data_IF_121203230364
#
_entry.id   IF_121203230364
#
_cell.length_a   1.000
_cell.length_b   1.000
_cell.length_c   1.000
_cell.angle_alpha   90.00
_cell.angle_beta   90.00
_cell.angle_gamma   90.00
#
_symmetry.space_group_name_H-M   'P 1'
#
loop_
_entity.id
_entity.type
_entity.pdbx_description
1 polymer ?
#
# COMPACT_ATOMS: atom_id res chain seq x y z
N UNK A 1 11.69 6.87 -3.77
CA UNK A 1 10.29 5.75 -3.43
C UNK A 1 9.80 5.65 -2.03
N UNK A 2 9.12 6.96 -1.43
CA UNK A 2 8.19 6.72 -0.30
C UNK A 2 7.63 5.59 0.30
N UNK A 3 7.71 4.44 1.18
CA UNK A 3 6.57 3.44 1.86
C UNK A 3 6.00 3.41 3.03
N UNK A 4 4.51 2.92 2.54
CA UNK A 4 3.99 2.55 3.85
C UNK A 4 4.27 1.57 4.63
N UNK A 5 4.63 1.78 5.62
CA UNK A 5 4.67 0.37 6.60
C UNK A 5 3.25 -0.32 7.83
N UNK A 6 2.68 -1.57 7.42
CA UNK A 6 2.00 -2.15 8.52
C UNK A 6 2.40 -1.62 9.95
N UNK A 7 1.06 -1.42 10.74
CA UNK A 7 1.39 -1.19 11.92
C UNK A 7 1.71 -2.27 12.60
N UNK A 8 2.55 -1.65 13.80
CA UNK A 8 3.51 -2.99 14.56
C UNK A 8 2.37 -3.76 15.56
N UNK A 9 0.75 -3.24 15.63
CA UNK A 9 0.19 -3.63 16.71
C UNK A 9 -0.63 -4.97 15.93
N UNK A 10 -0.92 -4.73 15.01
CA UNK A 10 -1.61 -5.66 13.95
C UNK A 10 -0.53 -6.66 13.35
N UNK A 11 0.30 -6.09 13.11
CA UNK A 11 1.11 -7.18 12.70
C UNK A 11 1.96 -8.21 14.06
N UNK A 12 1.99 -7.61 15.21
CA UNK A 12 1.97 -8.15 16.54
C UNK A 12 0.92 -9.48 16.59
N UNK A 13 -0.08 -8.62 16.86
CA UNK A 13 -1.44 -9.74 17.39
C UNK A 13 -1.55 -10.94 15.61
N UNK A 14 -1.53 -10.82 14.65
CA UNK A 14 -1.03 -11.55 13.43
C UNK A 14 -0.16 -12.89 13.75
N UNK A 15 0.61 -12.46 14.29
CA UNK A 15 1.89 -12.98 14.32
C UNK A 15 1.69 -13.96 15.37
N UNK A 16 0.89 -13.79 16.35
CA UNK A 16 0.43 -14.59 17.82
C UNK A 16 -0.60 -15.62 17.01
N UNK A 17 -1.75 -15.11 16.37
CA UNK A 17 -2.44 -15.54 15.86
C UNK A 17 -1.77 -16.62 14.83
N UNK A 18 -1.12 -17.06 14.28
CA UNK A 18 0.29 -18.06 13.36
C UNK A 18 0.85 -18.97 14.44
N UNK A 19 0.91 -18.83 15.56
CA UNK A 19 1.52 -19.43 16.64
C UNK A 19 0.43 -20.91 16.85
N UNK A 20 -1.24 -20.18 16.93
CA UNK A 20 -2.39 -20.66 17.10
C UNK A 20 -2.58 -21.83 15.98
N UNK A 21 -2.95 -21.22 14.86
CA UNK A 21 -2.86 -21.76 13.73
C UNK A 21 -1.80 -22.83 13.47
N UNK A 22 -0.90 -22.74 13.95
CA UNK A 22 0.54 -23.65 13.96
C UNK A 22 -0.03 -25.00 14.54
N UNK A 23 -0.19 -24.61 16.06
CA UNK A 23 -0.76 -25.53 17.12
C UNK A 23 -2.35 -26.41 16.51
N UNK A 24 -2.70 -25.83 15.94
CA UNK A 24 -4.04 -26.32 15.55
C UNK A 24 -3.59 -27.31 13.97
N UNK A 25 -2.83 -27.05 13.38
CA UNK A 25 -2.29 -27.68 12.59
C UNK A 25 -1.87 -29.09 12.69
N UNK A 26 -0.79 -29.13 13.93
CA UNK A 26 -0.23 -30.27 14.49
C UNK A 26 -1.36 -30.89 15.07
N UNK A 27 -2.42 -30.89 15.81
CA UNK A 27 -3.41 -31.26 16.37
C UNK A 27 -4.64 -31.95 14.79
N UNK A 28 -4.78 -31.02 14.03
CA UNK A 28 -5.62 -32.10 12.79
C UNK A 28 -4.47 -32.69 12.88
N UNK A 29 -3.79 -33.00 11.99
CA UNK A 29 -2.87 -34.00 11.61
C UNK A 29 -3.15 -35.09 12.17
N UNK A 30 -2.43 -34.97 13.41
CA UNK A 30 -2.82 -36.34 14.25
C UNK A 30 -3.82 -36.68 14.59
N UNK A 31 -4.76 -36.23 14.62
CA UNK A 31 -6.51 -36.00 14.75
C UNK A 31 -7.05 -37.07 13.72
N UNK A 32 -6.31 -36.36 12.32
CA UNK A 32 -6.70 -37.08 10.75
C UNK A 32 -6.46 -37.82 10.91
N UNK A 33 -4.80 -38.14 10.77
CA UNK A 33 -4.17 -39.49 10.54
C UNK A 33 -4.93 -40.73 11.21
N UNK A 34 -5.02 -40.55 12.80
CA UNK A 34 -5.08 -41.32 13.44
C UNK A 34 -6.67 -42.02 13.24
N UNK A 35 -7.72 -41.18 12.51
CA UNK A 35 -8.61 -41.25 11.99
C UNK A 35 -9.06 -41.88 10.81
N UNK A 36 -7.79 -42.18 10.44
CA UNK A 36 -7.58 -42.77 8.90
C UNK A 36 -8.06 -41.78 7.70
N UNK A 37 -7.80 -40.67 8.14
CA UNK A 37 -8.04 -39.69 6.93
C UNK A 37 -6.97 -39.28 5.53
N UNK A 38 -6.26 -40.42 5.68
CA UNK A 38 -5.62 -40.32 4.63
C UNK A 38 -5.05 -39.15 3.96
N UNK A 39 -5.84 -38.52 3.07
CA UNK A 39 -4.65 -37.46 2.04
C UNK A 39 -5.30 -36.08 2.88
N UNK A 40 -6.18 -36.20 3.27
CA UNK A 40 -6.85 -35.15 4.18
C UNK A 40 -5.76 -34.84 5.53
N UNK A 41 -5.19 -35.50 5.75
CA UNK A 41 -3.70 -35.41 7.28
C UNK A 41 -3.11 -34.27 6.75
N UNK A 42 -2.49 -34.39 5.82
CA UNK A 42 -1.63 -33.51 4.95
C UNK A 42 -1.94 -31.87 4.91
N UNK A 43 -3.54 -31.79 5.51
CA UNK A 43 -4.13 -30.23 5.17
C UNK A 43 -3.01 -29.40 6.61
N UNK A 44 -3.13 -30.45 7.59
CA UNK A 44 -2.17 -29.92 8.76
C UNK A 44 -0.90 -29.61 8.46
N UNK A 45 -0.24 -30.18 8.04
CA UNK A 45 1.34 -29.80 7.43
C UNK A 45 1.10 -28.72 6.57
N UNK A 46 0.32 -28.53 5.59
CA UNK A 46 -0.01 -27.40 4.90
C UNK A 46 -0.37 -26.04 5.65
N UNK A 47 -1.30 -25.89 6.82
CA UNK A 47 -1.47 -25.13 7.87
C UNK A 47 -0.26 -24.84 9.07
N UNK A 48 0.80 -25.46 8.87
CA UNK A 48 1.80 -25.41 9.49
C UNK A 48 2.91 -24.62 8.96
N UNK A 49 3.28 -25.11 7.78
CA UNK A 49 3.88 -24.29 6.97
C UNK A 49 3.34 -22.88 6.31
N UNK A 50 2.32 -22.37 6.41
CA UNK A 50 1.62 -21.23 6.00
C UNK A 50 1.94 -20.86 7.21
N UNK A 51 1.64 -21.16 8.63
CA UNK A 51 1.78 -20.28 9.54
C UNK A 51 2.77 -20.06 10.21
N UNK A 52 3.86 -20.90 9.83
CA UNK A 52 5.50 -20.53 10.11
C UNK A 52 5.78 -19.36 8.98
N UNK A 53 5.29 -19.36 7.81
CA UNK A 53 6.00 -18.20 6.82
C UNK A 53 5.23 -17.16 7.47
N UNK A 54 3.97 -16.74 7.35
CA UNK A 54 3.18 -16.00 7.99
C UNK A 54 3.97 -15.22 9.47
N UNK A 55 4.09 -16.39 10.43
CA UNK A 55 4.51 -15.50 11.46
C UNK A 55 6.01 -14.89 11.04
N UNK A 56 6.96 -15.58 10.42
CA UNK A 56 8.22 -14.44 10.32
C UNK A 56 7.94 -13.42 9.70
N UNK A 57 7.13 -13.54 8.55
CA UNK A 57 6.41 -12.09 8.27
C UNK A 57 5.73 -11.12 9.33
N UNK A 58 4.90 -11.58 9.83
CA UNK A 58 4.68 -10.40 11.04
C UNK A 58 4.98 -10.41 12.01
N UNK A 59 6.19 -11.03 12.26
CA UNK A 59 7.02 -11.24 13.80
C UNK A 59 8.53 -9.83 13.08
N UNK A 60 8.89 -10.54 12.27
CA UNK A 60 9.63 -9.39 11.61
C UNK A 60 9.03 -7.91 11.26
N UNK A 61 7.72 -7.92 10.81
CA UNK A 61 7.13 -6.61 10.47
C UNK A 61 6.90 -5.66 11.87
N UNK A 62 6.31 -6.40 13.21
CA UNK A 62 6.14 -5.90 14.43
C UNK A 62 7.52 -5.90 15.05
N UNK A 63 8.99 -6.41 14.97
CA UNK A 63 9.82 -6.34 15.73
C UNK A 63 11.30 -5.19 14.92
N UNK A 64 10.64 -4.92 13.35
CA UNK A 64 11.95 -4.68 12.69
C UNK A 64 12.46 -3.09 12.96
N UNK A 65 13.24 -2.83 12.50
CA UNK A 65 13.74 -1.53 12.35
C UNK A 65 13.24 -0.96 11.34
N UNK A 66 13.25 -2.06 9.96
CA UNK A 66 13.57 -1.66 8.59
C UNK A 66 12.09 -3.06 8.19
N UNK A 67 10.91 -2.53 8.28
CA UNK A 67 9.50 -3.58 7.72
C UNK A 67 9.14 -3.12 6.61
N UNK A 68 8.73 -4.55 5.37
CA UNK A 68 8.31 -4.21 4.85
C UNK A 68 7.27 -3.37 4.16
N UNK A 69 7.13 -2.94 3.37
CA UNK A 69 6.22 -1.81 2.81
C UNK A 69 4.95 -2.78 2.41
N UNK A 70 3.63 -1.72 2.89
CA UNK A 70 2.05 -2.32 2.76
C UNK A 70 1.97 -1.68 0.63
N UNK A 71 2.32 -0.53 0.56
CA UNK A 71 2.24 0.32 -0.27
C UNK A 71 3.81 0.80 -0.19
N UNK A 72 4.38 1.09 -1.96
CA UNK A 72 5.60 1.68 -2.24
C UNK A 72 4.50 3.21 -2.99
N UNK A 73 4.84 4.49 -2.40
CA UNK A 73 4.38 5.33 -3.39
C UNK A 73 5.48 5.86 -4.11
N UNK A 74 5.57 6.15 -5.29
CA UNK A 74 5.96 6.55 -6.41
C UNK A 74 5.74 8.42 -6.35
N UNK A 75 7.09 8.76 -6.40
CA UNK A 75 6.69 10.37 -6.48
C UNK A 75 6.58 10.78 -8.31
N UNK A 76 6.34 11.80 -8.22
CA UNK A 76 5.94 11.84 -10.02
C UNK A 76 7.08 12.33 -11.08
N UNK A 77 8.40 12.74 -10.02
CA UNK A 77 9.27 12.13 -10.49
C UNK A 77 10.53 10.97 -10.53
N UNK A 78 9.68 9.74 -10.22
CA UNK A 78 10.40 8.62 -10.03
C UNK A 78 9.77 7.84 -10.48
N UNK A 79 8.91 7.37 -11.00
CA UNK A 79 8.33 6.50 -12.02
C UNK A 79 6.76 7.45 -12.22
N UNK A 80 6.30 7.46 -13.32
CA UNK A 80 5.10 7.75 -14.10
C UNK A 80 3.69 6.48 -13.37
N UNK A 81 2.65 6.51 -12.93
CA UNK A 81 1.91 5.88 -13.05
C UNK A 81 1.34 5.98 -14.11
N UNK A 82 0.89 4.47 -14.72
CA UNK A 82 0.61 4.00 -15.80
C UNK A 82 -0.70 4.71 -16.38
N UNK A 83 -1.65 4.69 -15.39
CA UNK A 83 -2.69 5.34 -15.57
C UNK A 83 -2.94 6.58 -15.36
N UNK A 84 -1.83 7.38 -14.76
CA UNK A 84 -1.78 9.27 -14.61
C UNK A 84 -1.13 9.20 -16.32
N UNK A 85 -0.60 8.24 -17.16
CA UNK A 85 -0.43 8.82 -18.32
C UNK A 85 -1.52 8.72 -19.57
N UNK A 86 -2.36 7.95 -19.08
CA UNK A 86 -4.02 7.55 -19.44
C UNK A 86 -5.18 8.64 -18.95
N UNK A 87 -5.45 9.02 -18.06
CA UNK A 87 -6.35 9.57 -17.04
C UNK A 87 -5.71 10.67 -16.03
N UNK A 88 -4.62 10.87 -16.65
CA UNK A 88 -4.14 12.35 -15.61
C UNK A 88 -4.51 13.29 -16.65
N UNK A 89 -5.46 14.38 -16.14
CA UNK A 89 -5.54 15.18 -17.14
C UNK A 89 -4.18 16.08 -16.76
N UNK A 90 -4.07 16.61 -18.04
CA UNK A 90 -3.07 17.67 -18.41
C UNK A 90 -3.43 19.14 -17.70
N UNK A 91 -4.23 19.06 -16.63
CA UNK A 91 -3.87 20.75 -16.46
C UNK A 91 -2.38 21.10 -15.89
N UNK A 92 -1.64 21.20 -17.14
CA UNK A 92 -0.77 22.22 -16.99
C UNK A 92 -1.20 23.55 -17.41
N UNK A 93 -1.92 23.92 -16.76
CA UNK A 93 -2.32 25.33 -17.39
C UNK A 93 -1.24 26.17 -16.33
N UNK A 94 -0.61 26.87 -17.45
CA UNK A 94 0.12 28.06 -16.95
C UNK A 94 -0.90 29.02 -16.94
N UNK A 95 -1.78 29.12 -16.40
CA UNK A 95 -2.83 30.05 -16.19
C UNK A 95 -2.40 30.61 -15.37
N UNK A 96 -1.89 32.45 -15.65
CA UNK A 96 -1.26 32.95 -15.11
C UNK A 96 -2.56 33.59 -14.42
N UNK A 97 -2.63 33.95 -13.44
CA UNK A 97 -4.15 34.06 -12.58
C UNK A 97 -4.31 35.95 -12.28
N UNK A 98 -4.75 36.44 -12.63
CA UNK A 98 -4.58 38.21 -12.51
C UNK A 98 -4.75 37.94 -10.79
N UNK A 99 -3.78 39.33 -10.35
CA UNK A 99 -3.35 39.00 -9.06
C UNK A 99 -4.03 40.25 -8.26
N UNK A 100 -4.95 41.11 -9.42
CA UNK A 100 -5.55 41.77 -8.39
C UNK A 100 -7.18 41.25 -8.37
N UNK A 101 -7.56 40.34 -9.41
CA UNK A 101 -8.91 39.90 -9.35
C UNK A 101 -9.25 38.22 -9.42
N UNK A 102 -8.23 38.10 -9.38
CA UNK A 102 -8.22 36.14 -9.56
C UNK A 102 -9.04 35.22 -10.83
N UNK A 103 -9.16 35.79 -11.79
CA UNK A 103 -9.18 35.74 -13.10
C UNK A 103 -8.01 35.38 -14.23
N UNK A 104 -8.47 34.15 -14.42
CA UNK A 104 -6.91 33.09 -15.30
C UNK A 104 -7.15 34.35 -16.42
N UNK A 105 -6.16 34.18 -16.67
CA UNK A 105 -5.05 35.03 -18.01
C UNK A 105 -4.21 34.37 -18.58
N UNK A 106 -4.56 34.61 -20.26
CA UNK A 106 -3.28 33.84 -20.87
C UNK A 106 -2.23 34.63 -21.28
N UNK A 107 -0.94 33.88 -21.68
CA UNK A 107 0.36 34.52 -21.32
C UNK A 107 0.52 35.72 -22.18
N UNK A 108 -0.03 36.00 -23.38
CA UNK A 108 0.24 37.38 -24.10
C UNK A 108 -0.69 38.23 -23.69
N UNK A 109 -0.98 38.47 -22.76
CA UNK A 109 -2.11 39.87 -22.29
C UNK A 109 -1.30 41.20 -21.17
N UNK A 110 -0.96 42.31 -22.00
CA UNK A 110 -0.59 43.09 -20.93
C UNK A 110 -1.16 43.79 -19.93
N UNK A 111 -2.98 43.46 -19.79
CA UNK A 111 -3.92 44.19 -19.23
C UNK A 111 -4.92 42.77 -19.41
N UNK A 112 -5.31 42.96 -17.86
CA UNK A 112 -6.55 41.87 -17.62
C UNK A 112 -8.21 41.64 -18.25
N UNK A 113 -8.50 40.88 -18.95
CA UNK A 113 -9.49 40.63 -19.73
C UNK A 113 -10.54 41.18 -18.53
N UNK A 114 -10.56 40.90 -17.41
CA UNK A 114 -11.92 41.05 -16.40
C UNK A 114 -11.81 42.69 -16.05
N UNK A 115 -10.66 43.07 -15.42
CA UNK A 115 -10.82 44.11 -14.13
C UNK A 115 -9.95 45.16 -15.12
N UNK A 116 -9.39 45.00 -16.10
CA UNK A 116 -8.63 46.01 -16.64
C UNK A 116 -7.40 46.83 -16.91
N UNK A 117 -6.58 45.86 -15.73
CA UNK A 117 -5.21 46.00 -14.79
C UNK A 117 -4.19 45.34 -15.09
N UNK A 118 -3.26 46.14 -15.81
CA UNK A 118 -1.98 46.05 -16.39
C UNK A 118 -1.31 44.71 -15.41
N UNK A 119 -0.92 43.53 -16.37
CA UNK A 119 -0.58 42.69 -15.41
C UNK A 119 0.95 42.66 -15.26
N UNK A 120 1.72 42.38 -14.29
CA UNK A 120 3.31 42.64 -14.28
C UNK A 120 4.32 41.58 -14.97
#
# INVERSE_FOLDING_TARGET
MKSIKPGRGPSFMSGIMCIFVGLFGVVWTVVSASAGGGVFALFGIVFIAVAVIQAIYNFKNATGKNRYSAYDITDENEEPDPLNHRFGDKHDDENKFCPYCGNSVEDDFEFCNKCGKKLP
#
